data_IF_226736658642
#
_entry.id   IF_226736658642
#
_cell.length_a   1.000
_cell.length_b   1.000
_cell.length_c   1.000
_cell.angle_alpha   90.00
_cell.angle_beta   90.00
_cell.angle_gamma   90.00
#
_symmetry.space_group_name_H-M   'P 1'
#
loop_
_entity.id
_entity.type
_entity.pdbx_description
1 polymer ?
#
# COMPACT_ATOMS: atom_id res chain seq x y z
N UNK A 1 -6.84 -9.22 -4.24
CA UNK A 1 -6.26 -9.46 -3.37
C UNK A 1 -5.70 -7.88 -2.39
N UNK A 2 -5.71 -7.80 -1.21
CA UNK A 2 -5.53 -6.65 -0.19
C UNK A 2 -4.05 -6.63 -0.22
N UNK A 3 -4.03 -5.17 0.11
CA UNK A 3 -2.37 -4.78 0.22
C UNK A 3 -2.79 -3.99 1.63
N UNK A 4 -2.14 -3.87 2.48
CA UNK A 4 -2.32 -3.60 3.80
C UNK A 4 -1.08 -2.65 4.40
N UNK A 5 -1.24 -1.50 4.34
CA UNK A 5 -0.44 -0.01 4.70
C UNK A 5 -0.25 0.03 5.63
N UNK A 6 0.81 0.50 6.52
CA UNK A 6 1.18 0.81 8.00
C UNK A 6 1.31 2.18 7.42
N UNK A 7 1.05 3.30 8.70
CA UNK A 7 1.25 4.61 8.02
C UNK A 7 1.45 4.88 9.28
N UNK A 8 2.88 6.18 10.12
CA UNK A 8 3.23 6.78 10.97
C UNK A 8 3.01 7.75 11.29
N UNK A 9 2.06 8.60 12.12
CA UNK A 9 2.44 9.91 12.45
C UNK A 9 3.68 10.14 12.68
N UNK A 10 4.53 11.65 12.36
CA UNK A 10 5.27 12.17 13.01
C UNK A 10 5.04 12.19 14.43
N UNK A 11 6.05 12.42 15.46
CA UNK A 11 5.63 12.50 16.99
C UNK A 11 5.28 13.88 16.87
N UNK A 12 5.06 14.28 18.34
CA UNK A 12 3.94 15.63 18.17
C UNK A 12 2.87 16.19 17.76
N UNK A 13 2.54 15.46 16.49
CA UNK A 13 1.60 15.88 15.77
C UNK A 13 0.17 15.55 16.44
N UNK A 14 -0.49 16.72 16.53
CA UNK A 14 -1.80 17.13 17.32
C UNK A 14 -2.93 17.46 16.38
N UNK A 15 -2.81 16.67 15.23
CA UNK A 15 -3.71 17.61 14.44
C UNK A 15 -5.77 17.19 14.41
N UNK A 16 -5.89 17.88 14.34
CA UNK A 16 -7.46 17.33 13.63
C UNK A 16 -6.99 16.62 12.19
N UNK A 17 -7.62 15.92 11.92
CA UNK A 17 -7.09 14.52 10.71
C UNK A 17 -9.03 15.09 9.76
N UNK A 18 -10.21 15.88 10.07
CA UNK A 18 -10.46 15.99 9.72
C UNK A 18 -10.60 16.08 7.54
N UNK A 19 -10.98 15.47 6.86
CA UNK A 19 -10.89 15.38 5.40
C UNK A 19 -9.64 14.46 5.03
N UNK A 20 -8.86 14.47 5.84
CA UNK A 20 -7.27 13.80 5.54
C UNK A 20 -7.77 12.15 4.68
N UNK A 21 -7.11 12.50 3.73
CA UNK A 21 -7.39 10.49 3.11
C UNK A 21 -6.30 10.09 2.56
N UNK A 22 -6.31 8.57 2.93
CA UNK A 22 -5.27 8.23 2.13
C UNK A 22 -5.44 8.11 0.53
N UNK A 23 -4.55 8.22 -0.12
CA UNK A 23 -5.02 8.40 -1.77
C UNK A 23 -3.49 7.25 -2.27
N UNK A 24 -4.27 6.44 -3.37
CA UNK A 24 -3.10 5.45 -4.06
C UNK A 24 -3.29 5.63 -5.63
N UNK A 25 -2.52 4.98 -6.03
CA UNK A 25 -2.84 5.41 -7.71
C UNK A 25 -1.95 3.97 -7.99
N UNK A 26 -2.01 3.16 -9.28
CA UNK A 26 -0.82 2.13 -10.19
C UNK A 26 -1.74 2.52 -11.55
N UNK A 27 -0.67 1.70 -12.10
CA UNK A 27 -1.12 1.02 -13.93
C UNK A 27 -1.70 -0.18 -13.98
N UNK A 28 -3.10 -0.26 -14.29
CA UNK A 28 -3.57 -1.65 -14.54
C UNK A 28 -2.61 -1.88 -16.03
N UNK A 29 -1.79 -3.11 -16.11
CA UNK A 29 -1.75 -3.47 -17.08
C UNK A 29 -1.87 -4.40 -17.88
N UNK A 30 -3.04 -4.69 -18.01
CA UNK A 30 -4.01 -5.21 -19.26
C UNK A 30 -4.79 -4.09 -19.74
N UNK A 31 -4.80 -2.85 -19.64
CA UNK A 31 -5.28 -1.58 -20.12
C UNK A 31 -4.55 -0.62 -20.08
N UNK A 32 -3.59 -0.42 -19.63
CA UNK A 32 -2.72 1.01 -19.40
C UNK A 32 -3.42 1.81 -18.88
N UNK A 33 -4.63 2.18 -17.79
CA UNK A 33 -5.01 3.32 -17.37
C UNK A 33 -4.64 3.12 -16.17
N UNK A 34 -4.76 4.48 -15.81
CA UNK A 34 -4.39 4.41 -14.00
C UNK A 34 -5.59 4.25 -13.51
N UNK A 35 -5.14 3.38 -12.37
CA UNK A 35 -5.92 2.98 -11.47
C UNK A 35 -6.00 3.74 -10.35
N UNK A 36 -6.94 4.50 -9.79
CA UNK A 36 -6.64 5.75 -8.32
C UNK A 36 -7.66 5.31 -7.03
N UNK A 37 -7.82 5.62 -5.75
CA UNK A 37 -8.14 5.36 -4.61
C UNK A 37 -7.71 6.15 -3.49
N UNK A 38 -9.22 6.54 -2.97
CA UNK A 38 -8.81 7.67 -1.74
C UNK A 38 -9.30 6.90 -0.52
N UNK A 39 -9.21 6.52 0.34
CA UNK A 39 -9.48 6.01 1.43
C UNK A 39 -9.62 7.16 2.59
N UNK A 40 -10.72 7.78 3.47
CA UNK A 40 -10.75 8.70 4.12
C UNK A 40 -10.32 8.09 5.42
N UNK A 41 -9.78 9.24 6.24
CA UNK A 41 -8.79 8.89 7.64
C UNK A 41 -10.01 8.52 8.66
N UNK A 42 -11.53 8.07 8.80
CA UNK A 42 -12.34 7.68 9.37
C UNK A 42 -12.40 6.03 9.00
N UNK A 43 -11.95 5.91 8.14
CA UNK A 43 -11.88 4.16 7.77
C UNK A 43 -10.60 3.90 8.28
N UNK A 44 -9.41 4.51 8.44
CA UNK A 44 -8.61 4.11 8.89
C UNK A 44 -8.39 3.44 10.23
N UNK A 45 -7.48 2.14 10.08
CA UNK A 45 -7.65 1.38 11.72
C UNK A 45 -6.24 1.74 12.68
N UNK A 46 -6.65 2.88 14.02
CA UNK A 46 -5.68 3.37 14.47
C UNK A 46 -5.15 2.18 15.50
N UNK A 47 -3.68 2.21 15.30
CA UNK A 47 -3.04 1.25 16.29
C UNK A 47 -2.34 1.92 17.94
N UNK A 48 -1.31 1.23 18.17
CA UNK A 48 -0.63 1.99 19.32
C UNK A 48 0.59 3.32 19.07
N UNK A 49 -0.07 3.98 19.84
CA UNK A 49 1.23 5.27 20.05
C UNK A 49 2.79 4.63 20.83
N UNK A 50 3.71 4.81 20.02
CA UNK A 50 4.73 4.39 20.45
C UNK A 50 5.40 5.14 21.70
N UNK A 51 6.66 4.87 22.19
CA UNK A 51 7.12 6.13 22.95
C UNK A 51 7.47 7.32 22.73
N UNK A 52 7.66 7.56 21.32
CA UNK A 52 8.07 8.92 20.86
C UNK A 52 6.78 9.58 20.70
N UNK A 53 5.73 9.30 20.97
CA UNK A 53 4.27 9.96 20.53
C UNK A 53 3.65 9.55 18.89
N UNK A 54 4.24 8.87 18.08
CA UNK A 54 3.80 8.22 16.95
C UNK A 54 2.62 7.48 17.13
N UNK A 55 1.90 7.35 16.36
CA UNK A 55 0.65 6.57 16.27
C UNK A 55 0.78 6.04 14.77
N UNK A 56 0.69 4.54 15.17
CA UNK A 56 0.42 3.50 13.76
C UNK A 56 -1.45 3.25 13.79
N UNK A 57 -1.07 3.60 12.46
CA UNK A 57 -2.49 3.46 11.85
C UNK A 57 -2.37 2.43 10.04
N UNK A 58 -3.24 1.32 10.05
CA UNK A 58 -3.53 0.57 8.91
C UNK A 58 -4.46 0.51 8.29
N UNK A 59 -4.34 0.70 7.06
CA UNK A 59 -5.31 1.08 5.31
C UNK A 59 -5.09 -0.14 4.64
N UNK A 60 -6.21 -0.15 4.12
CA UNK A 60 -6.37 -1.44 3.34
C UNK A 60 -6.17 -0.66 1.89
N UNK A 61 -5.56 -1.24 0.64
CA UNK A 61 -5.97 -1.20 -0.53
C UNK A 61 -6.40 -2.49 -1.09
N UNK A 62 -7.69 -2.59 -1.40
CA UNK A 62 -8.79 -3.46 -1.55
C UNK A 62 -8.60 -4.06 -3.05
N UNK A 63 -8.93 -5.31 -3.61
CA UNK A 63 -9.41 -5.79 -4.74
C UNK A 63 -8.28 -5.24 -6.07
N UNK A 64 -6.72 -5.47 -5.53
CA UNK A 64 -5.85 -5.30 -6.55
C UNK A 64 -5.29 -6.50 -7.37
N UNK A 65 -5.79 -6.92 -8.52
CA UNK A 65 -5.74 -7.61 -9.49
C UNK A 65 -4.42 -8.25 -9.25
N UNK A 66 -4.41 -9.64 -8.89
CA UNK A 66 -2.92 -10.33 -9.05
C UNK A 66 -1.84 -10.02 -10.34
N UNK A 67 -2.15 -9.34 -11.32
CA UNK A 67 -1.54 -9.27 -12.84
C UNK A 67 -0.73 -7.73 -12.06
N UNK A 68 -1.59 -7.18 -11.09
CA UNK A 68 -1.19 -5.66 -10.95
C UNK A 68 -0.02 -5.56 -9.89
N UNK A 69 -0.21 -6.79 -9.16
CA UNK A 69 0.53 -6.87 -7.54
C UNK A 69 2.47 -6.37 -8.03
N UNK A 70 2.58 -6.47 -9.13
CA UNK A 70 3.93 -6.01 -9.42
C UNK A 70 4.38 -4.53 -10.20
N UNK A 71 3.22 -3.82 -10.38
CA UNK A 71 3.27 -2.05 -10.66
C UNK A 71 3.38 -1.76 -9.43
N UNK A 72 4.45 -0.74 -9.98
CA UNK A 72 4.52 0.21 -8.28
C UNK A 72 3.08 0.89 -8.43
N UNK A 73 3.37 0.90 -7.09
CA UNK A 73 2.03 1.93 -6.31
C UNK A 73 2.15 3.12 -5.55
N UNK A 74 1.76 4.27 -6.42
CA UNK A 74 2.55 5.60 -5.88
C UNK A 74 1.46 5.58 -4.30
N UNK A 75 1.71 6.15 -3.74
CA UNK A 75 1.02 6.38 -2.57
C UNK A 75 1.27 7.62 -1.82
N UNK A 76 -0.08 8.74 -1.32
CA UNK A 76 0.74 9.47 -0.46
C UNK A 76 -0.59 9.89 0.54
N UNK A 77 -0.72 10.96 1.60
CA UNK A 77 -1.66 11.43 2.49
C UNK A 77 -1.88 12.78 2.30
N UNK A 78 -3.28 12.93 1.82
CA UNK A 78 -3.54 14.24 1.71
C UNK A 78 -4.44 15.16 2.78
N UNK A 79 -4.50 16.56 2.91
CA UNK A 79 -5.52 17.04 3.50
C UNK A 79 -6.87 17.32 2.51
N UNK A 80 -7.78 17.96 3.29
CA UNK A 80 -8.90 18.21 2.44
C UNK A 80 -8.82 19.09 1.01
N UNK A 81 -7.97 19.24 0.62
CA UNK A 81 -7.70 20.58 0.08
C UNK A 81 -7.10 19.14 -1.32
N UNK A 82 -6.54 18.37 -1.36
CA UNK A 82 -5.20 17.15 -1.87
C UNK A 82 -4.16 17.63 -1.74
N UNK A 83 -3.54 18.42 -0.69
CA UNK A 83 -2.36 18.83 -0.31
C UNK A 83 -1.41 17.90 -0.05
N UNK A 84 -0.36 16.93 -0.14
CA UNK A 84 0.22 16.53 0.92
C UNK A 84 0.83 16.32 1.99
N UNK A 85 0.32 15.58 2.98
CA UNK A 85 1.18 15.99 4.57
C UNK A 85 1.87 15.45 4.65
N UNK A 86 2.99 16.36 5.01
CA UNK A 86 4.81 16.44 5.21
C UNK A 86 4.30 15.55 6.50
N UNK A 87 3.28 15.45 7.39
CA UNK A 87 3.40 14.65 8.67
C UNK A 87 3.38 12.95 8.58
N UNK A 88 3.19 12.76 6.69
CA UNK A 88 3.03 11.53 6.60
C UNK A 88 4.24 11.49 5.33
N UNK A 89 5.38 10.21 4.72
CA UNK A 89 6.40 10.40 3.75
C UNK A 89 5.60 9.64 2.31
N UNK A 90 5.71 10.05 1.47
CA UNK A 90 5.12 9.66 0.61
C UNK A 90 5.95 8.65 0.11
N UNK A 91 5.39 7.26 -0.48
CA UNK A 91 6.27 5.92 -0.65
C UNK A 91 5.18 5.58 -2.11
N UNK A 92 6.47 5.39 -2.62
CA UNK A 92 6.14 4.64 -4.05
C UNK A 92 6.79 2.56 -3.58
N UNK A 93 5.76 1.99 -4.02
CA UNK A 93 6.91 0.40 -3.93
C UNK A 93 5.71 -0.35 -5.12
N UNK A 94 6.45 -1.70 -5.09
CA UNK A 94 5.80 -2.50 -5.18
C UNK A 94 5.51 -3.57 -4.24
N UNK A 95 4.39 -3.96 -4.23
CA UNK A 95 4.03 -4.85 -3.14
C UNK A 95 4.49 -6.21 -3.34
N UNK A 96 4.67 -6.81 -4.38
CA UNK A 96 5.20 -7.97 -4.54
C UNK A 96 6.67 -8.31 -4.29
N UNK A 97 7.67 -7.61 -4.76
CA UNK A 97 8.62 -7.79 -4.58
C UNK A 97 9.16 -7.42 -3.18
N UNK A 98 7.80 -6.51 -2.48
CA UNK A 98 8.38 -6.51 -0.82
C UNK A 98 8.34 -8.00 -0.12
N UNK A 99 7.25 -8.17 -0.34
CA UNK A 99 6.83 -9.14 0.06
C UNK A 99 7.79 -10.88 0.18
N UNK A 100 7.98 -10.36 -1.44
CA UNK A 100 9.17 -12.00 -1.81
C UNK A 100 10.47 -11.20 -1.10
N UNK A 101 11.46 -10.20 -0.66
CA UNK A 101 12.39 -9.32 0.03
C UNK A 101 12.01 -10.09 1.77
N UNK A 102 10.62 -9.73 2.07
CA UNK A 102 10.70 -10.18 3.57
C UNK A 102 10.70 -11.60 3.67
N UNK A 103 9.95 -12.56 2.77
CA UNK A 103 10.17 -14.13 2.34
C UNK A 103 11.60 -14.95 2.31
N UNK A 104 12.93 -13.96 1.84
CA UNK A 104 13.85 -14.67 1.18
C UNK A 104 14.70 -15.30 2.56
N UNK A 105 14.95 -16.27 1.50
CA UNK A 105 16.19 -17.43 2.65
C UNK A 105 14.78 -18.40 3.58
N UNK A 106 13.75 -18.06 3.77
CA UNK A 106 12.89 -18.89 4.40
C UNK A 106 11.91 -19.89 3.65
N UNK A 107 12.10 -20.80 4.09
CA UNK A 107 11.25 -22.45 3.70
C UNK A 107 10.38 -22.14 4.31
N UNK A 108 9.20 -21.69 5.30
CA UNK A 108 8.18 -21.97 5.47
C UNK A 108 7.08 -22.15 4.48
N UNK A 109 6.04 -22.95 5.22
CA UNK A 109 4.67 -22.41 4.40
C UNK A 109 4.07 -21.31 3.66
N UNK A 110 4.19 -20.76 4.59
CA UNK A 110 4.03 -18.98 4.29
C UNK A 110 4.89 -18.16 3.13
N UNK A 111 6.19 -18.82 2.93
CA UNK A 111 6.97 -18.40 2.18
C UNK A 111 7.10 -19.04 0.85
N UNK A 112 6.55 -20.62 1.05
CA UNK A 112 6.04 -21.05 -0.20
C UNK A 112 4.95 -20.71 -0.97
N UNK A 113 4.18 -20.06 -0.32
CA UNK A 113 2.75 -19.66 -0.70
C UNK A 113 3.21 -17.94 -0.97
N UNK A 114 4.33 -17.22 -0.65
CA UNK A 114 4.05 -16.29 -1.10
C UNK A 114 5.04 -16.23 -3.07
N UNK A 115 6.05 -17.29 -2.73
CA UNK A 115 6.38 -17.18 -4.53
C UNK A 115 5.71 -18.34 -5.28
N UNK A 116 4.47 -18.53 -4.47
CA UNK A 116 3.89 -19.19 -5.51
C UNK A 116 2.71 -18.16 -5.86
N UNK A 117 2.25 -17.10 -5.14
CA UNK A 117 1.79 -16.26 -5.51
C UNK A 117 2.04 -15.22 -6.68
N UNK A 118 3.52 -15.25 -6.39
CA UNK A 118 4.22 -13.96 -7.37
C UNK A 118 4.66 -14.98 -8.27
N UNK A 119 5.08 -15.96 -8.66
CA UNK A 119 5.27 -16.65 -9.96
C UNK A 119 3.29 -16.74 -10.36
N UNK A 120 2.36 -16.78 -9.93
CA UNK A 120 1.07 -16.49 -10.55
C UNK A 120 0.91 -15.25 -10.89
N UNK A 121 1.34 -14.27 -10.15
CA UNK A 121 1.40 -12.44 -10.89
C UNK A 121 2.32 -12.02 -12.04
N UNK A 122 3.42 -12.99 -11.78
CA UNK A 122 4.28 -12.80 -13.05
C UNK A 122 3.57 -13.41 -14.69
N UNK A 123 2.89 -14.54 -14.66
CA UNK A 123 1.93 -15.32 -15.62
C UNK A 123 1.08 -13.98 -15.84
N UNK A 124 0.67 -13.91 -14.96
CA UNK A 124 -0.73 -13.43 -15.37
C UNK A 124 -0.58 -11.71 -15.61
N UNK A 125 1.00 -10.96 -15.14
CA UNK A 125 1.05 -10.11 -16.32
C UNK A 125 1.61 -10.42 -17.59
N UNK A 126 2.40 -11.22 -17.90
CA UNK A 126 3.16 -11.64 -19.12
C UNK A 126 1.64 -11.98 -20.03
N UNK A 127 0.99 -12.48 -19.60
CA UNK A 127 -0.55 -12.64 -20.15
C UNK A 127 -1.37 -11.68 -20.68
N UNK A 128 -1.45 -10.49 -19.78
CA UNK A 128 -2.30 -9.38 -19.71
C UNK A 128 -1.28 -8.64 -20.90
N UNK A 129 -0.20 -8.59 -20.89
CA UNK A 129 0.83 -7.40 -21.52
C UNK A 129 1.03 -7.29 -22.99
N UNK A 130 0.37 -8.54 -23.43
CA UNK A 130 -0.04 -8.73 -24.90
C UNK A 130 -0.72 -8.21 -25.33
#
# INVERSE_FOLDING_TARGET
INILVTIKSRAGVTSDFAGVKFVYSYTDISTGSTETGEIPFESWTKGATDSRGRTEYKVSISDVAARNLRQAITLDVVDASGTSIYKFQDISFNAAEYYCALQKGQTSTLATLCYSIMNYCNKAAAYFAN
#
